data_IF_223613828920
#
_entry.id   IF_223613828920
#
_cell.length_a   1.000
_cell.length_b   1.000
_cell.length_c   1.000
_cell.angle_alpha   90.00
_cell.angle_beta   90.00
_cell.angle_gamma   90.00
#
_symmetry.space_group_name_H-M   'P 1'
#
loop_
_entity.id
_entity.type
_entity.pdbx_description
1 polymer ?
#
# COMPACT_ATOMS: atom_id res chain seq x y z
N UNK A 1 -36.50 -70.35 -17.15
CA UNK A 1 -36.49 -69.35 -17.91
C UNK A 1 -36.76 -68.09 -17.34
N UNK A 2 -36.09 -67.87 -16.20
CA UNK A 2 -36.09 -66.13 -15.43
C UNK A 2 -34.96 -65.77 -15.10
N UNK A 3 -34.01 -65.35 -15.61
CA UNK A 3 -32.55 -64.80 -15.12
C UNK A 3 -32.15 -64.09 -15.97
N UNK A 4 -32.59 -63.65 -17.60
CA UNK A 4 -31.76 -62.76 -18.74
C UNK A 4 -31.57 -61.43 -17.93
N UNK A 5 -33.21 -60.93 -17.71
CA UNK A 5 -33.04 -59.53 -16.82
C UNK A 5 -31.63 -58.66 -16.06
N UNK A 6 -31.35 -59.60 -15.34
CA UNK A 6 -30.26 -58.96 -14.09
C UNK A 6 -28.72 -58.93 -14.73
N UNK A 7 -28.60 -59.46 -15.54
CA UNK A 7 -27.32 -59.35 -16.39
C UNK A 7 -27.51 -58.30 -17.25
N UNK A 8 -28.48 -57.55 -17.90
CA UNK A 8 -28.88 -56.42 -18.25
C UNK A 8 -28.68 -55.06 -17.88
N UNK A 9 -29.27 -55.36 -16.58
CA UNK A 9 -29.67 -53.89 -15.83
C UNK A 9 -27.98 -53.45 -15.08
N UNK A 10 -27.18 -54.66 -15.09
CA UNK A 10 -26.09 -54.37 -14.36
C UNK A 10 -24.64 -53.90 -15.31
N UNK A 11 -24.89 -54.77 -16.86
CA UNK A 11 -23.94 -54.03 -17.94
C UNK A 11 -24.73 -52.82 -18.14
N UNK A 12 -25.56 -51.99 -18.09
CA UNK A 12 -26.32 -50.75 -18.41
C UNK A 12 -25.63 -50.00 -17.31
N UNK A 13 -25.84 -50.12 -16.26
CA UNK A 13 -25.38 -49.66 -14.96
C UNK A 13 -23.78 -49.26 -14.43
N UNK A 14 -22.85 -50.56 -15.16
CA UNK A 14 -21.56 -49.93 -15.31
C UNK A 14 -21.37 -49.12 -16.49
N UNK A 15 -21.75 -48.89 -17.57
CA UNK A 15 -21.86 -48.22 -18.93
C UNK A 15 -22.19 -47.06 -18.53
N UNK A 16 -23.19 -46.73 -17.83
CA UNK A 16 -23.41 -45.05 -17.22
C UNK A 16 -22.53 -44.56 -16.78
N UNK A 17 -21.89 -45.69 -15.89
CA UNK A 17 -20.63 -44.99 -14.52
C UNK A 17 -19.57 -44.61 -15.39
N UNK A 18 -18.84 -45.62 -15.98
CA UNK A 18 -18.00 -45.73 -17.33
C UNK A 18 -18.06 -44.25 -17.95
N UNK A 19 -19.33 -44.00 -18.46
CA UNK A 19 -19.61 -42.80 -19.40
C UNK A 19 -19.65 -41.99 -18.22
N UNK A 20 -19.85 -41.61 -17.30
CA UNK A 20 -20.06 -40.09 -16.41
C UNK A 20 -18.76 -39.86 -15.55
N UNK A 21 -17.84 -41.07 -16.07
CA UNK A 21 -16.14 -40.94 -15.49
C UNK A 21 -15.22 -40.40 -16.77
N UNK A 22 -16.09 -40.39 -17.80
CA UNK A 22 -15.68 -40.20 -19.12
C UNK A 22 -15.91 -38.63 -18.87
N UNK A 23 -16.56 -38.17 -18.72
CA UNK A 23 -16.86 -36.64 -19.28
C UNK A 23 -16.76 -35.57 -17.56
N UNK A 24 -16.26 -36.26 -16.72
CA UNK A 24 -15.44 -35.62 -15.52
C UNK A 24 -13.81 -35.53 -15.72
N UNK A 25 -13.27 -36.15 -16.77
CA UNK A 25 -12.38 -35.85 -17.10
C UNK A 25 -11.27 -34.95 -17.71
N UNK A 26 -12.76 -33.99 -18.48
CA UNK A 26 -11.92 -33.09 -19.58
C UNK A 26 -12.47 -31.61 -18.82
N UNK A 27 -12.66 -31.38 -17.82
CA UNK A 27 -13.02 -30.33 -17.09
C UNK A 27 -11.56 -29.68 -16.89
N UNK A 28 -10.90 -28.73 -16.89
CA UNK A 28 -9.52 -28.12 -16.80
C UNK A 28 -9.73 -27.90 -14.90
N UNK A 29 -8.99 -28.21 -14.32
CA UNK A 29 -8.89 -27.79 -12.96
C UNK A 29 -8.84 -26.14 -12.64
N UNK A 30 -9.16 -25.71 -11.71
CA UNK A 30 -9.16 -24.25 -11.59
C UNK A 30 -7.43 -23.57 -11.28
N UNK A 31 -6.40 -24.83 -11.04
CA UNK A 31 -4.90 -24.37 -11.27
C UNK A 31 -4.45 -24.42 -12.61
N UNK A 32 -5.34 -24.85 -13.76
CA UNK A 32 -4.69 -25.60 -15.13
C UNK A 32 -5.85 -23.70 -15.87
N UNK A 33 -6.99 -23.59 -15.31
CA UNK A 33 -7.51 -22.00 -15.72
C UNK A 33 -6.69 -20.78 -15.02
N UNK A 34 -6.18 -20.96 -14.12
CA UNK A 34 -5.18 -19.91 -13.20
C UNK A 34 -3.88 -19.47 -14.43
N UNK A 35 -3.14 -20.72 -14.27
CA UNK A 35 -2.10 -20.58 -15.28
C UNK A 35 -2.32 -20.56 -16.62
N UNK A 36 -3.22 -21.09 -17.74
CA UNK A 36 -3.89 -20.41 -18.59
C UNK A 36 -3.55 -18.79 -18.43
N UNK A 37 -4.92 -18.29 -17.74
CA UNK A 37 -5.05 -16.83 -17.69
C UNK A 37 -3.72 -15.97 -16.94
N UNK A 38 -2.78 -16.67 -16.39
CA UNK A 38 -1.52 -15.74 -16.00
C UNK A 38 -0.86 -15.56 -17.55
N UNK A 39 -0.66 -16.70 -18.45
CA UNK A 39 -0.01 -16.93 -19.64
C UNK A 39 -0.30 -15.93 -20.52
N UNK A 40 -1.94 -16.01 -20.33
CA UNK A 40 -2.43 -15.01 -21.44
C UNK A 40 -2.20 -13.07 -20.74
N UNK A 41 -2.52 -13.16 -19.85
CA UNK A 41 -2.53 -11.48 -19.30
C UNK A 41 -0.46 -11.23 -19.19
N UNK A 42 0.13 -11.95 -19.36
CA UNK A 42 1.65 -11.65 -19.91
C UNK A 42 1.79 -11.47 -20.92
N UNK A 43 1.04 -11.83 -21.88
CA UNK A 43 0.73 -11.60 -23.12
C UNK A 43 0.58 -10.03 -23.86
N UNK A 44 -0.62 -9.51 -22.77
CA UNK A 44 -1.50 -8.63 -22.81
C UNK A 44 -0.10 -7.77 -22.28
N UNK A 45 0.23 -7.92 -20.96
CA UNK A 45 1.41 -7.17 -20.54
C UNK A 45 2.26 -6.40 -21.41
N UNK A 46 2.55 -7.34 -21.91
CA UNK A 46 3.82 -6.92 -22.63
C UNK A 46 3.12 -6.40 -24.14
N UNK A 47 2.48 -6.32 -24.05
CA UNK A 47 1.59 -5.37 -25.04
C UNK A 47 1.31 -3.61 -24.92
N UNK A 48 1.15 -3.62 -23.27
CA UNK A 48 0.31 -2.72 -22.69
C UNK A 48 -1.14 -2.32 -22.76
N UNK A 49 -1.76 -4.16 -23.22
CA UNK A 49 -3.14 -4.18 -22.88
C UNK A 49 -3.77 -3.95 -21.83
N UNK A 50 -3.49 -3.89 -20.40
CA UNK A 50 -4.11 -3.92 -19.66
C UNK A 50 -5.32 -4.26 -18.99
N UNK A 51 -6.42 -3.64 -19.50
CA UNK A 51 -7.90 -3.88 -19.14
C UNK A 51 -7.82 -5.70 -20.41
N UNK A 52 -6.83 -6.04 -20.90
CA UNK A 52 -7.44 -7.20 -21.34
C UNK A 52 -6.70 -8.09 -20.61
N UNK A 53 -5.65 -7.84 -19.97
CA UNK A 53 -5.06 -8.70 -18.79
C UNK A 53 -5.60 -8.66 -17.86
N UNK A 54 -6.24 -7.80 -17.05
CA UNK A 54 -7.49 -8.25 -15.86
C UNK A 54 -8.66 -8.80 -16.24
N UNK A 55 -9.25 -8.39 -17.30
CA UNK A 55 -10.04 -9.39 -17.97
C UNK A 55 -10.27 -10.68 -17.95
N UNK A 56 -8.48 -11.57 -18.66
CA UNK A 56 -8.29 -12.63 -18.54
C UNK A 56 -8.21 -13.63 -17.14
N UNK A 57 -7.73 -12.21 -16.24
CA UNK A 57 -7.24 -13.13 -15.24
C UNK A 57 -8.48 -13.12 -13.90
N UNK A 58 -9.53 -11.70 -14.62
CA UNK A 58 -11.34 -11.80 -13.34
C UNK A 58 -12.16 -12.69 -13.78
N UNK A 59 -11.61 -13.71 -15.29
CA UNK A 59 -12.40 -14.90 -16.26
C UNK A 59 -12.08 -16.22 -15.11
N UNK A 60 -10.69 -16.34 -14.68
CA UNK A 60 -10.34 -17.48 -13.70
C UNK A 60 -10.45 -17.41 -12.15
N UNK A 61 -10.24 -18.30 -11.61
CA UNK A 61 -10.98 -18.88 -10.36
C UNK A 61 -9.91 -17.86 -9.98
N UNK A 62 -9.53 -17.25 -8.34
CA UNK A 62 -9.34 -16.57 -7.71
C UNK A 62 -8.21 -17.10 -7.19
N UNK A 63 -6.81 -17.04 -7.22
CA UNK A 63 -5.93 -17.38 -6.34
C UNK A 63 -5.36 -17.23 -5.19
N UNK A 64 -5.86 -16.92 -4.05
CA UNK A 64 -5.59 -16.04 -2.54
C UNK A 64 -4.14 -16.93 -2.20
N UNK A 65 -3.38 -18.02 -2.57
CA UNK A 65 -2.27 -18.12 -2.36
C UNK A 65 -1.13 -18.73 -3.31
N UNK A 66 -1.66 -18.25 -4.71
CA UNK A 66 -0.92 -18.44 -6.47
C UNK A 66 -0.11 -17.28 -6.10
N UNK A 67 1.10 -17.62 -5.91
CA UNK A 67 1.78 -16.09 -6.04
C UNK A 67 1.94 -15.93 -7.93
N UNK A 68 1.85 -16.53 -8.60
CA UNK A 68 1.82 -16.42 -10.27
C UNK A 68 0.87 -15.80 -10.50
N UNK A 69 -0.29 -16.22 -9.96
CA UNK A 69 -1.56 -15.66 -9.94
C UNK A 69 -1.77 -14.15 -9.49
N UNK A 70 -1.62 -13.44 -8.36
CA UNK A 70 -1.43 -12.93 -7.84
C UNK A 70 -0.56 -11.70 -8.15
N UNK A 71 1.13 -12.07 -8.45
CA UNK A 71 1.64 -11.06 -9.03
C UNK A 71 1.15 -10.14 -9.99
N UNK A 72 0.72 -11.32 -11.33
CA UNK A 72 -0.09 -11.18 -12.12
C UNK A 72 -0.91 -10.29 -12.28
N UNK A 73 -1.83 -10.40 -11.42
CA UNK A 73 -2.69 -9.88 -10.98
C UNK A 73 -2.76 -7.95 -11.17
N UNK A 74 -1.55 -8.23 -9.79
CA UNK A 74 -1.21 -6.92 -9.34
C UNK A 74 -0.72 -6.09 -10.31
N UNK A 75 0.49 -6.62 -11.02
CA UNK A 75 0.88 -6.03 -12.15
C UNK A 75 0.07 -5.84 -13.31
N UNK A 76 -1.24 -6.44 -13.50
CA UNK A 76 -2.25 -6.26 -14.26
C UNK A 76 -2.73 -4.42 -14.11
N UNK A 77 -3.12 -4.79 -12.58
CA UNK A 77 -3.73 -3.11 -12.11
C UNK A 77 -2.72 -2.12 -12.10
N UNK A 78 -1.31 -2.15 -11.96
CA UNK A 78 -0.37 -1.31 -11.41
C UNK A 78 -0.28 -1.25 -13.17
N UNK A 79 -0.07 -1.89 -13.84
CA UNK A 79 -0.25 -1.36 -15.81
C UNK A 79 -1.10 -0.36 -15.67
N UNK A 80 -2.71 -0.49 -15.49
CA UNK A 80 -3.60 -0.02 -15.32
C UNK A 80 -3.54 1.89 -15.08
N UNK A 81 -3.04 2.00 -14.05
CA UNK A 81 -2.32 3.11 -13.27
C UNK A 81 -1.45 3.70 -13.72
N UNK A 82 -0.70 3.22 -14.89
CA UNK A 82 0.57 3.81 -15.37
C UNK A 82 1.58 3.59 -14.54
N UNK A 83 1.36 2.76 -13.85
CA UNK A 83 2.79 2.17 -12.83
C UNK A 83 3.58 1.37 -13.81
N UNK A 84 4.75 1.50 -14.32
CA UNK A 84 5.82 0.83 -15.03
C UNK A 84 7.18 0.38 -14.21
N UNK A 85 7.22 -0.68 -13.90
CA UNK A 85 8.72 -0.71 -13.32
C UNK A 85 9.68 -0.82 -13.66
N UNK A 86 10.15 -0.59 -15.16
CA UNK A 86 11.04 -0.47 -15.65
C UNK A 86 11.77 1.30 -15.51
N UNK A 87 10.78 2.14 -15.79
CA UNK A 87 10.79 3.41 -15.50
C UNK A 87 10.94 3.84 -13.99
N UNK A 88 10.47 3.34 -12.93
CA UNK A 88 10.50 3.24 -11.36
C UNK A 88 12.21 2.80 -11.63
N UNK A 89 12.65 1.50 -11.95
CA UNK A 89 13.66 1.33 -11.50
C UNK A 89 15.07 2.54 -12.11
N UNK A 90 14.78 2.07 -13.13
CA UNK A 90 15.62 2.91 -14.13
C UNK A 90 15.92 4.60 -13.88
N UNK A 91 14.73 5.47 -12.98
CA UNK A 91 14.33 6.77 -13.29
C UNK A 91 14.24 7.01 -11.92
N UNK A 92 12.48 6.73 -11.04
CA UNK A 92 12.19 7.29 -9.90
C UNK A 92 13.22 6.69 -8.72
N UNK A 93 13.60 5.57 -8.83
CA UNK A 93 14.57 5.01 -7.80
C UNK A 93 15.99 5.50 -7.42
N UNK A 94 16.38 5.63 -8.70
CA UNK A 94 17.75 6.68 -9.29
C UNK A 94 17.77 7.55 -8.24
N UNK A 95 16.71 8.28 -8.60
CA UNK A 95 16.04 9.79 -8.04
C UNK A 95 16.06 9.92 -6.32
N UNK A 96 15.60 9.03 -6.00
CA UNK A 96 15.28 8.75 -4.34
C UNK A 96 16.53 9.16 -3.82
N UNK A 97 16.12 10.20 -2.87
CA UNK A 97 17.12 11.05 -1.73
C UNK A 97 16.75 10.15 -0.59
N UNK A 98 17.29 9.48 0.21
CA UNK A 98 17.15 9.03 1.45
C UNK A 98 16.74 9.99 2.70
N UNK A 99 17.68 10.83 2.11
CA UNK A 99 17.39 12.28 3.45
C UNK A 99 15.87 12.94 3.19
N UNK A 100 15.12 12.80 2.22
CA UNK A 100 14.18 13.51 1.65
C UNK A 100 12.91 12.51 1.18
N UNK A 101 12.24 11.60 2.24
CA UNK A 101 11.71 10.22 1.58
C UNK A 101 10.50 10.97 1.06
N UNK A 102 9.75 11.28 1.87
CA UNK A 102 8.06 11.88 0.83
C UNK A 102 8.33 13.16 -0.42
N UNK A 103 9.44 13.77 -0.13
CA UNK A 103 9.74 14.48 -1.13
C UNK A 103 10.73 14.05 -2.68
N UNK A 104 11.09 13.14 -2.20
CA UNK A 104 11.78 11.82 -3.16
C UNK A 104 10.55 11.60 -4.23
N UNK A 105 9.55 11.04 -3.04
CA UNK A 105 8.44 9.88 -3.50
C UNK A 105 7.60 10.50 -4.12
N UNK A 106 7.19 11.80 -3.85
CA UNK A 106 6.12 13.10 -4.48
C UNK A 106 6.71 14.12 -5.95
N UNK A 107 8.26 13.45 -6.35
CA UNK A 107 9.20 13.28 -7.22
C UNK A 107 8.63 12.37 -8.29
N UNK A 108 8.38 11.23 -8.55
CA UNK A 108 8.44 9.87 -8.95
C UNK A 108 7.54 10.34 -9.96
N UNK A 109 7.92 10.29 -11.38
CA UNK A 109 7.00 10.01 -12.74
C UNK A 109 5.31 10.14 -12.74
N UNK A 110 5.30 8.75 -11.54
CA UNK A 110 3.68 8.91 -11.72
C UNK A 110 3.01 9.63 -10.15
N UNK A 111 3.87 10.30 -9.79
CA UNK A 111 3.11 10.90 -8.60
C UNK A 111 1.91 12.04 -8.95
N UNK A 112 1.97 12.82 -10.36
CA UNK A 112 1.17 13.90 -10.20
C UNK A 112 -0.03 13.19 -11.50
N UNK A 113 -0.19 11.46 -11.60
CA UNK A 113 -1.12 11.03 -12.07
C UNK A 113 -2.47 11.28 -10.88
N UNK A 114 -2.28 11.30 -9.75
CA UNK A 114 -3.42 11.27 -8.76
C UNK A 114 -3.54 12.59 -8.89
N UNK A 115 -4.66 13.22 -9.70
CA UNK A 115 -5.58 14.78 -9.71
C UNK A 115 -6.80 14.82 -8.90
N UNK A 116 -7.47 13.95 -8.10
CA UNK A 116 -8.59 13.88 -7.33
C UNK A 116 -8.66 13.18 -6.34
N UNK A 117 -9.29 12.96 -5.73
CA UNK A 117 -9.30 11.93 -4.31
C UNK A 117 -9.73 10.05 -4.62
N UNK A 118 -10.75 10.70 -5.98
CA UNK A 118 -11.39 9.57 -6.52
C UNK A 118 -11.04 8.88 -7.90
N UNK A 119 -8.84 9.57 -8.22
CA UNK A 119 -8.95 9.35 -9.61
C UNK A 119 -8.39 7.96 -9.57
N UNK A 120 -8.72 7.81 -10.76
CA UNK A 120 -8.99 5.79 -11.46
C UNK A 120 -7.49 5.46 -11.42
N UNK A 121 -6.12 6.29 -11.54
CA UNK A 121 -5.01 5.56 -11.90
C UNK A 121 -4.63 5.53 -9.70
N UNK A 122 -4.77 6.10 -8.84
CA UNK A 122 -4.82 6.11 -7.65
C UNK A 122 -5.23 4.84 -7.30
N UNK A 123 -6.57 4.87 -7.47
CA UNK A 123 -7.45 2.97 -6.69
C UNK A 123 -7.08 2.36 -7.81
N UNK A 124 -6.52 2.20 -8.88
CA UNK A 124 -6.31 0.94 -9.55
C UNK A 124 -4.74 0.69 -9.21
N UNK A 125 -3.79 1.58 -8.91
CA UNK A 125 -2.58 1.14 -7.90
C UNK A 125 -2.90 0.53 -6.50
N UNK A 126 -4.08 1.06 -6.10
CA UNK A 126 -4.45 0.85 -4.37
C UNK A 126 -5.30 -0.98 -4.60
N UNK A 127 -6.07 -0.79 -5.95
CA UNK A 127 -6.18 -2.48 -5.71
C UNK A 127 -5.19 -3.54 -5.99
N UNK A 128 -3.73 -3.11 -6.77
CA UNK A 128 -2.61 -3.62 -6.90
C UNK A 128 -2.21 -4.13 -5.67
N UNK A 129 -1.57 -3.01 -5.34
CA UNK A 129 -1.49 -3.04 -3.49
C UNK A 129 -2.27 -3.77 -2.71
N UNK A 130 -3.73 -4.04 -2.69
CA UNK A 130 -4.24 -4.61 -1.86
C UNK A 130 -4.19 -6.20 -2.31
N UNK A 131 -4.19 -6.75 -3.96
CA UNK A 131 -4.10 -7.66 -3.86
C UNK A 131 -2.71 -8.43 -3.36
N UNK A 132 -1.62 -7.91 -3.45
CA UNK A 132 -0.52 -8.94 -2.75
C UNK A 132 -0.47 -8.06 -1.12
N UNK A 133 -0.72 -7.13 -0.68
CA UNK A 133 -0.86 -6.98 1.06
C UNK A 133 -1.46 -7.67 1.46
N UNK A 134 -3.26 -8.09 1.15
CA UNK A 134 -3.80 -9.38 1.39
C UNK A 134 -3.65 -10.68 0.80
N UNK A 135 -2.25 -10.89 0.30
CA UNK A 135 -2.20 -12.17 -0.01
C UNK A 135 -2.44 -13.04 0.93
N UNK A 136 -2.53 -14.40 0.48
CA UNK A 136 -2.56 -15.39 1.69
C UNK A 136 -3.90 -15.58 1.89
N UNK A 137 -5.09 -14.64 1.67
CA UNK A 137 -6.72 -14.52 2.37
C UNK A 137 -6.33 -14.15 3.43
N UNK A 138 -5.49 -13.14 3.77
CA UNK A 138 -5.72 -12.45 5.02
C UNK A 138 -6.96 -11.15 4.83
N UNK A 139 -7.62 -11.64 5.95
CA UNK A 139 -9.04 -10.39 6.41
C UNK A 139 -8.55 -9.26 6.22
N UNK A 140 -9.15 -8.31 5.92
CA UNK A 140 -9.61 -6.87 5.64
C UNK A 140 -9.76 -6.57 7.03
N UNK A 141 -10.04 -7.02 7.75
CA UNK A 141 -10.39 -6.13 9.29
C UNK A 141 -9.33 -6.55 10.53
N UNK A 142 -8.29 -7.43 9.88
CA UNK A 142 -6.94 -7.78 9.99
C UNK A 142 -5.64 -6.84 10.11
N UNK A 143 -4.76 -6.40 10.37
CA UNK A 143 -3.34 -5.76 9.91
C UNK A 143 -2.55 -6.80 9.21
N UNK A 144 -2.79 -6.70 7.77
CA UNK A 144 -1.83 -7.66 6.72
C UNK A 144 -0.10 -7.86 7.00
N UNK A 145 -0.03 -8.13 8.15
CA UNK A 145 1.77 -7.87 8.81
C UNK A 145 2.68 -8.44 7.82
N UNK A 146 4.04 -8.69 7.30
CA UNK A 146 4.84 -9.58 6.77
C UNK A 146 4.53 -10.87 7.84
N UNK A 147 4.55 -10.90 9.01
CA UNK A 147 4.45 -12.55 9.28
C UNK A 147 3.20 -13.34 9.12
N UNK A 148 1.93 -12.42 8.72
CA UNK A 148 1.18 -12.88 8.48
C UNK A 148 0.77 -13.48 6.87
N UNK A 149 1.31 -12.88 6.12
CA UNK A 149 1.93 -13.50 4.96
C UNK A 149 2.68 -14.58 4.86
N UNK A 150 4.01 -14.42 5.43
CA UNK A 150 4.71 -15.74 6.02
C UNK A 150 3.85 -17.40 6.52
N UNK A 151 2.50 -17.21 6.55
CA UNK A 151 1.95 -18.17 6.62
C UNK A 151 1.44 -18.88 6.17
N UNK A 152 1.63 -18.23 4.89
CA UNK A 152 0.65 -18.93 3.25
C UNK A 152 1.89 -19.14 2.55
N UNK A 153 3.18 -18.45 2.51
CA UNK A 153 4.23 -18.91 1.14
C UNK A 153 5.30 -18.93 1.77
N UNK A 154 6.27 -19.49 0.65
CA UNK A 154 7.56 -20.21 0.71
C UNK A 154 7.72 -18.77 1.17
N UNK A 155 9.52 -18.83 1.72
CA UNK A 155 10.09 -17.92 1.75
C UNK A 155 10.55 -16.94 0.66
N UNK A 156 10.92 -17.98 -0.81
CA UNK A 156 11.04 -17.15 -1.83
C UNK A 156 10.05 -16.24 -2.64
N UNK A 157 8.58 -17.09 -2.65
CA UNK A 157 7.58 -16.46 -3.16
C UNK A 157 6.84 -15.33 -2.34
N UNK A 158 6.86 -15.12 -0.37
CA UNK A 158 7.12 -14.08 0.23
C UNK A 158 7.85 -12.85 -0.10
N UNK A 159 9.49 -13.04 -0.68
CA UNK A 159 10.45 -12.04 -0.95
C UNK A 159 9.87 -11.57 -2.47
N UNK A 160 9.42 -12.50 -3.24
CA UNK A 160 8.75 -11.67 -4.40
C UNK A 160 7.44 -10.67 -4.25
N UNK A 161 6.50 -11.44 -3.59
CA UNK A 161 5.29 -10.72 -3.24
C UNK A 161 5.77 -9.63 -2.57
N UNK A 162 6.64 -9.47 -1.49
CA UNK A 162 7.03 -7.99 -0.62
C UNK A 162 7.84 -7.50 -1.71
N UNK A 163 8.94 -7.72 -2.12
CA UNK A 163 9.45 -6.92 -3.33
C UNK A 163 8.04 -5.56 -4.29
N UNK A 164 7.54 -7.02 -5.27
CA UNK A 164 6.83 -5.96 -5.47
C UNK A 164 5.49 -5.36 -4.85
N UNK A 165 5.17 -5.37 -4.40
CA UNK A 165 4.68 -4.46 -2.89
C UNK A 165 4.91 -3.44 -2.47
N UNK A 166 6.46 -3.71 -2.17
CA UNK A 166 7.14 -2.66 -2.00
C UNK A 166 7.20 -1.11 -2.75
N UNK A 167 7.67 -1.52 -4.16
CA UNK A 167 7.62 -0.88 -5.26
C UNK A 167 6.62 -0.08 -5.16
N UNK A 168 5.28 -0.48 -5.40
CA UNK A 168 3.90 -0.04 -5.83
C UNK A 168 3.35 0.86 -4.59
N UNK A 169 3.50 0.59 -3.48
CA UNK A 169 4.05 1.36 -1.92
C UNK A 169 4.63 2.65 -2.11
N UNK A 170 5.79 2.49 -2.67
CA UNK A 170 6.34 3.45 -2.49
C UNK A 170 6.31 4.66 -3.65
N UNK A 171 5.47 4.29 -4.88
CA UNK A 171 4.66 4.70 -5.76
C UNK A 171 3.67 5.81 -5.41
N UNK A 172 2.68 4.59 -4.78
CA UNK A 172 1.47 5.34 -4.06
C UNK A 172 1.83 6.84 -2.97
N UNK A 173 2.51 6.07 -1.91
CA UNK A 173 2.53 7.49 -1.11
C UNK A 173 3.55 8.55 -1.83
N UNK A 174 4.17 8.32 -3.08
CA UNK A 174 4.86 9.72 -3.60
C UNK A 174 3.22 10.57 -4.15
N UNK A 175 2.32 9.41 -4.95
CA UNK A 175 1.29 10.04 -5.51
C UNK A 175 0.41 10.90 -4.67
N UNK A 176 0.01 10.37 -3.22
CA UNK A 176 -0.20 10.59 -1.72
C UNK A 176 -0.04 12.04 -1.14
N UNK A 177 1.53 12.07 -1.15
CA UNK A 177 2.24 12.87 -0.87
C UNK A 177 1.96 14.17 -1.81
N UNK A 178 1.88 14.03 -3.11
CA UNK A 178 2.08 15.28 -4.03
C UNK A 178 1.33 15.94 -4.01
N UNK A 179 -0.30 14.95 -4.34
CA UNK A 179 -1.61 15.66 -4.19
C UNK A 179 -1.81 16.19 -2.93
N UNK A 180 -1.77 15.73 -1.58
CA UNK A 180 -2.18 15.89 -0.26
C UNK A 180 -1.33 16.78 0.18
N UNK A 181 0.00 16.98 0.15
CA UNK A 181 0.76 17.65 0.33
C UNK A 181 1.22 19.07 -0.95
N UNK A 182 0.60 19.05 -1.65
CA UNK A 182 0.65 20.39 -2.90
C UNK A 182 2.30 20.02 -2.80
N UNK A 183 3.10 18.79 -3.39
CA UNK A 183 4.44 19.20 -3.89
C UNK A 183 4.70 19.59 -5.57
N UNK A 184 5.52 20.51 -5.86
CA UNK A 184 5.56 20.42 -7.40
C UNK A 184 6.32 19.58 -8.08
N UNK A 185 6.85 19.50 -9.10
CA UNK A 185 7.41 18.77 -9.64
C UNK A 185 8.89 17.87 -9.76
N UNK A 186 9.28 19.14 -8.58
CA UNK A 186 10.60 18.11 -8.23
C UNK A 186 10.84 17.44 -6.57
N UNK A 187 9.13 17.62 -6.52
CA UNK A 187 8.90 16.95 -4.90
C UNK A 187 8.32 17.64 -3.82
N UNK A 188 8.92 19.34 -4.27
CA UNK A 188 9.13 20.31 -2.98
C UNK A 188 7.52 20.41 -2.58
N UNK A 189 7.94 19.80 -0.95
CA UNK A 189 6.49 20.36 -0.07
C UNK A 189 5.52 21.74 -0.34
N UNK A 190 4.40 22.23 -0.33
CA UNK A 190 3.64 23.79 -0.56
C UNK A 190 4.03 23.94 -1.83
N UNK A 191 4.57 23.71 -2.61
CA UNK A 191 5.29 24.24 -3.95
C UNK A 191 4.44 24.15 -4.93
N UNK A 192 3.37 23.24 -4.85
CA UNK A 192 2.74 23.39 -5.88
C UNK A 192 1.38 24.05 -6.32
N UNK A 193 0.51 23.98 -7.05
CA UNK A 193 -0.19 25.10 -7.31
C UNK A 193 -1.51 25.98 -6.53
N UNK A 194 -2.01 24.62 -5.53
CA UNK A 194 -2.66 24.31 -4.02
C UNK A 194 -2.01 25.43 -3.18
N UNK A 195 -2.89 26.03 -2.48
CA UNK A 195 -2.78 26.89 -1.57
C UNK A 195 -2.06 26.50 -0.05
N UNK A 196 -2.39 24.87 -0.30
CA UNK A 196 -2.49 24.52 1.41
C UNK A 196 -0.47 23.88 1.16
N UNK A 197 0.30 24.15 2.86
CA UNK A 197 1.20 24.08 2.91
C UNK A 197 1.38 22.63 4.13
N UNK A 198 0.57 22.59 4.44
CA UNK A 198 0.03 20.97 5.47
C UNK A 198 -0.82 20.26 4.43
N UNK A 199 -0.89 19.30 5.04
CA UNK A 199 -1.46 17.75 4.59
C UNK A 199 -2.75 18.08 4.97
N UNK A 200 -3.20 18.67 6.56
CA UNK A 200 -4.34 18.76 7.05
C UNK A 200 -3.93 19.95 7.64
N UNK A 201 -5.91 20.78 8.35
CA UNK A 201 -5.72 21.70 8.82
C UNK A 201 -5.32 20.86 10.95
N UNK A 202 -4.01 21.56 11.41
CA UNK A 202 -4.47 20.71 12.57
C UNK A 202 -4.34 22.34 13.74
N UNK A 203 -5.19 23.34 13.22
CA UNK A 203 -5.22 24.19 14.44
C UNK A 203 -6.37 23.60 15.76
N UNK A 204 -7.24 22.79 15.47
CA UNK A 204 -7.82 21.92 16.40
C UNK A 204 -6.56 20.63 17.51
N UNK A 205 -5.42 20.55 17.17
CA UNK A 205 -4.58 19.49 17.73
C UNK A 205 -3.81 20.58 18.23
N UNK A 206 -4.02 21.75 18.43
CA UNK A 206 -3.25 22.65 19.56
C UNK A 206 -3.44 22.45 20.60
N UNK A 207 -4.48 21.71 21.41
CA UNK A 207 -4.74 21.61 22.69
C UNK A 207 -4.63 19.96 23.08
N UNK A 208 -3.85 19.60 22.19
CA UNK A 208 -3.23 18.09 22.59
C UNK A 208 -1.97 18.23 23.53
N UNK A 209 -1.81 17.30 24.61
CA UNK A 209 -0.69 16.97 25.79
C UNK A 209 0.02 15.64 25.52
N UNK A 210 0.44 15.64 24.18
CA UNK A 210 1.27 14.87 23.94
C UNK A 210 2.68 15.05 24.45
N UNK A 211 3.58 13.79 25.06
CA UNK A 211 4.74 13.72 25.39
C UNK A 211 5.34 12.95 24.32
N UNK A 212 6.66 13.93 23.45
CA UNK A 212 7.27 13.17 22.33
C UNK A 212 8.56 13.16 23.09
N UNK A 213 9.35 12.10 23.06
CA UNK A 213 10.95 12.20 22.93
C UNK A 213 11.45 12.46 22.07
N UNK A 214 12.27 13.91 21.61
CA UNK A 214 13.72 14.47 20.41
C UNK A 214 14.03 13.61 20.38
N UNK A 215 14.63 12.17 19.03
CA UNK A 215 14.93 11.70 18.79
C UNK A 215 16.20 12.08 18.66
N UNK A 216 17.07 13.36 19.21
CA UNK A 216 18.52 13.25 19.65
C UNK A 216 18.69 12.73 20.74
N UNK A 217 20.62 12.80 20.94
CA UNK A 217 21.12 11.52 21.36
C UNK A 217 20.54 12.40 23.58
N UNK A 218 19.89 12.88 23.65
CA UNK A 218 19.40 13.29 25.35
C UNK A 218 17.84 13.52 25.29
N UNK A 219 17.16 12.58 24.05
CA UNK A 219 15.55 12.05 24.81
C UNK A 219 14.75 12.99 25.66
N UNK A 220 14.58 14.07 25.32
CA UNK A 220 13.93 14.98 26.01
C UNK A 220 12.79 14.95 25.88
N UNK A 221 11.63 15.29 26.82
CA UNK A 221 10.11 15.51 26.64
C UNK A 221 9.87 16.71 25.78
N UNK A 222 9.22 16.60 24.55
CA UNK A 222 8.70 17.83 24.01
C UNK A 222 7.25 17.52 24.07
N UNK A 223 6.80 18.99 24.07
CA UNK A 223 5.14 19.28 24.25
C UNK A 223 4.58 19.55 22.98
N UNK A 224 3.58 18.99 22.65
CA UNK A 224 3.14 19.85 20.96
C UNK A 224 3.35 21.05 20.67
N UNK A 225 2.88 22.04 21.56
CA UNK A 225 3.38 23.37 20.96
C UNK A 225 4.77 23.38 20.96
N UNK A 226 5.69 22.50 21.33
CA UNK A 226 7.01 22.71 21.39
C UNK A 226 7.66 22.24 19.86
N UNK A 227 7.01 21.30 19.47
CA UNK A 227 7.27 20.53 17.98
C UNK A 227 6.85 21.16 17.24
N UNK A 228 5.00 21.27 17.38
CA UNK A 228 4.56 22.78 16.11
C UNK A 228 5.89 23.89 16.21
N UNK A 229 6.46 24.28 17.48
CA UNK A 229 6.91 25.48 16.88
C UNK A 229 8.67 24.87 16.16
N UNK A 230 8.82 23.40 16.25
CA UNK A 230 10.34 22.78 15.39
C UNK A 230 9.71 22.48 14.06
N UNK A 231 8.72 22.92 13.54
CA UNK A 231 7.77 22.54 12.43
C UNK A 231 8.12 23.90 11.62
N UNK A 232 7.38 25.27 12.51
CA UNK A 232 7.22 26.33 12.22
C UNK A 232 8.50 27.07 12.31
N UNK A 233 9.77 26.62 12.42
CA UNK A 233 10.83 27.14 13.18
C UNK A 233 11.56 27.06 11.96
N UNK A 234 11.73 26.05 11.43
CA UNK A 234 12.03 25.51 9.39
C UNK A 234 11.23 26.54 8.58
N UNK A 235 11.56 27.39 8.69
CA UNK A 235 11.35 28.68 6.92
C UNK A 235 11.90 28.34 6.41
N UNK A 236 12.33 27.32 6.03
CA UNK A 236 12.35 26.55 4.30
C UNK A 236 11.08 26.04 3.88
N UNK A 237 11.13 26.20 2.58
CA UNK A 237 10.38 25.69 1.36
C UNK A 237 10.49 24.18 1.91
N UNK A 238 9.21 23.33 1.92
CA UNK A 238 9.00 22.39 2.56
C UNK A 238 7.71 22.34 4.12
N UNK A 239 8.11 23.38 4.82
CA UNK A 239 7.43 23.09 5.73
C UNK A 239 6.34 23.28 5.96
N UNK A 240 5.18 22.96 7.00
CA UNK A 240 4.03 23.55 6.94
C UNK A 240 3.82 24.65 8.10
N UNK A 241 4.42 25.84 7.36
CA UNK A 241 4.44 27.31 7.58
C UNK A 241 2.88 27.72 7.88
N UNK A 242 2.34 27.11 9.35
CA UNK A 242 1.50 27.67 9.99
C UNK A 242 0.02 26.17 10.11
N UNK A 243 -0.05 25.79 10.90
CA UNK A 243 -1.12 24.88 11.15
C UNK A 243 -2.39 24.90 10.73
N UNK A 244 -2.76 25.96 10.04
CA UNK A 244 -3.94 25.68 9.43
C UNK A 244 -4.15 26.16 7.56
N UNK A 245 -3.42 25.37 7.34
CA UNK A 245 -3.13 25.62 5.78
C UNK A 245 -3.39 24.46 4.87
N UNK A 246 -4.20 22.69 5.84
CA UNK A 246 -4.64 21.68 5.07
C UNK A 246 -5.22 22.01 3.31
N UNK A 247 -5.00 20.49 2.74
CA UNK A 247 -5.78 20.38 1.78
C UNK A 247 -7.08 20.23 2.29
N UNK A 248 -7.74 21.17 1.13
CA UNK A 248 -8.97 21.22 1.37
C UNK A 248 -9.84 19.84 1.00
N UNK A 249 -9.46 19.06 0.48
CA UNK A 249 -9.53 17.22 -0.07
C UNK A 249 -8.95 16.10 1.39
N UNK A 250 -8.22 16.29 2.07
CA UNK A 250 -8.12 15.72 3.23
C UNK A 250 -8.52 15.87 4.71
N UNK A 251 -10.18 16.01 4.29
CA UNK A 251 -10.83 15.97 5.58
C UNK A 251 -12.30 14.77 5.73
N UNK A 252 -11.51 13.61 5.84
CA UNK A 252 -11.97 12.93 5.94
C UNK A 252 -11.41 11.88 6.59
N UNK A 253 -11.85 11.02 7.61
CA UNK A 253 -11.31 9.66 8.01
C UNK A 253 -10.92 8.86 7.35
N UNK A 254 -11.62 8.37 6.13
CA UNK A 254 -11.37 7.29 4.84
C UNK A 254 -9.52 7.99 4.20
N UNK A 255 -9.99 9.20 4.09
CA UNK A 255 -8.45 10.02 3.48
C UNK A 255 -7.44 9.76 4.40
N UNK A 256 -7.35 10.63 5.39
CA UNK A 256 -6.00 10.27 6.66
C UNK A 256 -6.18 8.70 6.87
N UNK A 257 -7.14 8.02 6.71
CA UNK A 257 -6.29 6.14 6.84
C UNK A 257 -5.80 5.62 5.78
N UNK A 258 -6.18 6.08 4.66
CA UNK A 258 -4.68 5.41 3.48
C UNK A 258 -3.98 6.14 3.61
N UNK A 259 -3.26 7.40 4.32
CA UNK A 259 -1.66 7.95 4.70
C UNK A 259 -1.36 7.17 5.36
N UNK A 260 -2.10 6.37 6.63
CA UNK A 260 -1.37 6.04 7.47
C UNK A 260 -1.23 4.51 7.45
N UNK A 261 -2.00 4.01 6.39
CA UNK A 261 -2.45 2.57 5.92
C UNK A 261 -0.86 2.44 5.22
N UNK A 262 -0.86 3.26 3.89
CA UNK A 262 0.52 3.24 3.22
C UNK A 262 1.96 3.40 4.16
N UNK A 263 1.44 4.60 4.92
CA UNK A 263 3.02 5.02 5.38
C UNK A 263 3.90 3.41 6.46
N UNK A 264 2.53 3.56 7.14
CA UNK A 264 2.76 1.65 8.20
C UNK A 264 3.41 0.68 7.23
N UNK A 265 2.66 0.61 5.77
CA UNK A 265 2.63 -0.96 5.55
C UNK A 265 4.23 -0.69 4.63
N UNK A 266 4.61 0.80 4.27
CA UNK A 266 6.05 0.78 3.73
C UNK A 266 6.63 0.74 5.01
N UNK A 267 6.44 1.50 6.01
CA UNK A 267 7.73 1.42 7.80
C UNK A 267 7.88 -0.52 7.58
N UNK A 268 6.79 -1.35 7.43
CA UNK A 268 6.77 -2.87 7.85
C UNK A 268 8.00 -3.44 7.07
N UNK A 269 7.21 -3.12 5.47
CA UNK A 269 8.26 -3.90 4.18
C UNK A 269 9.79 -3.58 4.80
N UNK A 270 9.48 -1.73 4.48
CA UNK A 270 11.39 -1.75 4.68
C UNK A 270 12.24 -1.92 5.22
N UNK A 271 11.99 -2.48 6.52
CA UNK A 271 12.85 -3.28 7.17
C UNK A 271 13.00 -4.95 6.78
N UNK A 272 12.27 -5.26 5.97
CA UNK A 272 12.41 -6.88 5.18
C UNK A 272 13.43 -6.91 4.08
N UNK A 273 12.97 -5.62 3.39
CA UNK A 273 13.57 -5.32 2.10
C UNK A 273 14.70 -5.25 2.17
N UNK A 274 15.49 -4.21 2.99
CA UNK A 274 16.55 -3.85 3.36
C UNK A 274 17.48 -5.60 3.37
N UNK A 275 16.89 -6.47 4.55
CA UNK A 275 17.41 -7.53 4.83
C UNK A 275 17.55 -8.44 3.59
N UNK A 276 16.74 -8.35 2.59
CA UNK A 276 16.72 -9.01 1.30
C UNK A 276 17.82 -8.43 0.05
N UNK A 277 17.92 -7.59 0.48
CA UNK A 277 19.49 -7.08 -1.00
C UNK A 277 20.23 -6.41 0.08
N UNK A 278 20.45 -6.79 1.24
CA UNK A 278 21.82 -7.05 1.89
C UNK A 278 23.04 -7.74 1.47
N UNK A 279 23.63 -7.18 0.02
CA UNK A 279 24.56 -7.71 -0.53
C UNK A 279 24.93 -7.10 -1.74
N UNK A 280 24.34 -6.20 -2.57
CA UNK A 280 24.59 -6.25 -4.46
C UNK A 280 24.12 -5.16 -4.40
N UNK A 281 23.10 -4.36 -4.80
CA UNK A 281 22.63 -3.58 -5.63
C UNK A 281 21.30 -1.85 -4.79
N UNK A 282 21.46 -2.17 -3.51
CA UNK A 282 20.27 -1.11 -2.96
C UNK A 282 21.11 -0.10 -1.48
N UNK A 283 22.32 0.11 -2.31
CA UNK A 283 23.19 1.27 -1.15
C UNK A 283 22.49 2.31 -0.57
N UNK A 284 21.66 3.16 -1.42
CA UNK A 284 19.96 3.95 -1.39
C UNK A 284 19.89 3.67 -0.40
N UNK A 285 19.03 2.31 -0.17
CA UNK A 285 17.79 1.82 0.61
C UNK A 285 18.99 2.17 2.23
N UNK A 286 19.77 1.22 2.03
CA UNK A 286 20.62 1.22 3.61
C UNK A 286 20.74 2.29 4.23
N UNK A 287 21.15 3.79 3.45
CA UNK A 287 20.93 4.61 4.52
C UNK A 287 19.86 4.91 5.20
N UNK A 288 18.41 4.31 4.73
CA UNK A 288 17.28 4.66 5.17
C UNK A 288 17.13 4.51 6.68
N UNK A 289 17.70 3.49 7.37
CA UNK A 289 17.64 2.97 8.92
C UNK A 289 17.78 3.91 9.73
N UNK A 290 18.72 4.82 9.33
CA UNK A 290 18.54 5.70 10.41
C UNK A 290 17.36 6.78 10.76
N UNK A 291 17.26 7.49 9.77
CA UNK A 291 15.87 8.34 9.56
C UNK A 291 14.65 7.48 10.10
N UNK A 292 14.27 6.79 9.41
CA UNK A 292 13.71 5.51 9.84
C UNK A 292 13.23 5.08 11.59
N UNK A 293 14.18 5.09 12.19
CA UNK A 293 14.80 5.06 13.56
C UNK A 293 14.37 5.88 14.08
N UNK A 294 15.02 7.49 13.68
CA UNK A 294 14.35 8.65 14.24
C UNK A 294 12.82 9.08 14.03
N UNK A 295 12.64 8.59 13.21
CA UNK A 295 11.18 9.10 12.87
C UNK A 295 10.12 8.10 14.10
N UNK A 296 10.27 6.73 13.68
CA UNK A 296 9.79 5.95 14.33
C UNK A 296 9.78 5.80 15.77
N UNK A 297 10.90 6.66 16.46
CA UNK A 297 11.09 6.79 17.82
C UNK A 297 10.17 7.98 18.19
N UNK A 298 9.96 9.28 17.18
CA UNK A 298 9.62 10.67 17.99
C UNK A 298 8.13 10.43 18.55
N UNK A 299 7.32 9.35 18.03
CA UNK A 299 6.36 9.31 19.16
C UNK A 299 5.86 7.97 20.32
N UNK A 300 6.29 7.88 21.29
CA UNK A 300 5.87 7.25 22.18
C UNK A 300 4.78 6.74 23.11
N UNK A 301 4.14 8.23 22.64
CA UNK A 301 2.44 8.26 23.49
C UNK A 301 1.78 6.85 22.91
N UNK A 302 1.67 6.24 24.51
CA UNK A 302 0.80 5.02 23.90
C UNK A 302 -0.54 4.71 23.15
N UNK A 303 -1.04 6.01 23.50
CA UNK A 303 -2.22 6.35 22.93
C UNK A 303 -2.54 6.61 21.39
N UNK A 304 -1.07 6.90 20.77
CA UNK A 304 -1.02 6.49 19.47
C UNK A 304 -0.26 5.49 19.18
N UNK A 305 0.03 3.98 19.92
CA UNK A 305 0.48 3.14 19.96
C UNK A 305 -0.79 2.03 18.98
N UNK A 306 -1.72 2.58 18.55
CA UNK A 306 -2.70 1.37 18.08
C UNK A 306 -2.73 2.05 16.16
N UNK A 307 -2.97 3.56 16.19
CA UNK A 307 -2.45 4.11 14.40
C UNK A 307 -1.40 3.93 14.19
N UNK A 308 0.07 4.03 14.87
CA UNK A 308 1.29 3.95 14.95
C UNK A 308 1.51 2.12 13.80
N UNK A 309 0.31 1.30 14.36
CA UNK A 309 1.03 0.07 14.00
C UNK A 309 -0.25 -0.35 12.99
N UNK A 310 -1.37 0.39 12.27
CA UNK A 310 -2.51 0.30 11.79
C UNK A 310 -1.83 0.08 10.50
N UNK A 311 -2.35 -1.01 9.73
CA UNK A 311 -2.17 -1.26 8.53
C UNK A 311 -3.33 -1.79 7.40
N UNK A 312 -4.08 -2.00 8.64
CA UNK A 312 -5.75 -2.09 7.47
C UNK A 312 -6.22 -0.84 7.80
N UNK A 313 -7.17 -0.38 6.25
CA UNK A 313 -7.85 0.70 6.16
C UNK A 313 -9.37 0.43 6.71
N UNK A 314 -9.46 -0.64 6.67
CA UNK A 314 -10.65 -1.24 7.23
C UNK A 314 -10.69 -0.99 9.03
N UNK A 315 -9.40 -1.28 9.42
CA UNK A 315 -9.38 -1.47 10.93
C UNK A 315 -9.02 -0.11 11.33
N UNK A 316 -8.39 0.64 10.08
CA UNK A 316 -7.89 2.01 10.73
C UNK A 316 -9.35 2.85 10.73
N UNK A 317 -10.53 2.17 9.92
CA UNK A 317 -11.81 3.17 9.66
C UNK A 317 -12.51 2.52 11.12
N UNK A 318 -12.66 1.61 11.45
CA UNK A 318 -13.14 0.90 12.41
C UNK A 318 -13.04 1.63 13.96
N UNK A 319 -11.72 2.27 14.16
CA UNK A 319 -11.06 2.98 15.19
C UNK A 319 -11.03 4.05 15.28
N UNK A 320 -10.98 5.18 14.36
CA UNK A 320 -11.18 6.71 14.03
C UNK A 320 -12.69 6.96 13.44
N UNK A 321 -13.44 6.75 12.92
CA UNK A 321 -14.40 6.92 12.23
C UNK A 321 -15.73 7.21 13.20
N UNK A 322 -16.42 8.21 13.24
CA UNK A 322 -17.50 8.43 14.19
C UNK A 322 -18.40 8.91 13.49
N UNK A 323 -19.28 8.07 13.19
CA UNK A 323 -20.58 7.94 12.18
C UNK A 323 -21.43 9.58 12.45
N UNK A 324 -21.34 9.81 13.70
CA UNK A 324 -22.11 11.55 14.02
C UNK A 324 -21.14 12.00 13.57
N UNK A 325 -19.88 12.56 13.33
CA UNK A 325 -19.34 13.67 12.96
C UNK A 325 -18.03 13.15 11.94
N UNK A 326 -18.76 12.94 10.57
CA UNK A 326 -18.05 11.98 9.51
C UNK A 326 -17.22 12.52 9.15
N UNK A 327 -16.96 14.03 9.32
CA UNK A 327 -15.69 14.96 8.76
C UNK A 327 -14.53 16.01 9.30
N UNK A 328 -14.85 15.38 10.88
CA UNK A 328 -14.30 15.54 11.96
C UNK A 328 -12.86 14.43 12.19
N UNK A 329 -11.84 14.72 11.76
CA UNK A 329 -10.69 13.95 11.79
C UNK A 329 -10.05 13.89 13.70
N UNK A 330 -10.20 12.64 14.27
CA UNK A 330 -9.68 12.79 15.38
C UNK A 330 -8.18 13.11 15.45
N UNK A 331 -8.24 13.79 17.20
CA UNK A 331 -7.02 14.05 17.15
C UNK A 331 -5.80 13.42 16.79
N UNK A 332 -5.73 11.93 17.29
CA UNK A 332 -4.88 11.10 17.30
C UNK A 332 -4.19 10.63 15.47
N UNK A 333 -5.81 10.79 14.61
CA UNK A 333 -4.93 11.21 13.39
C UNK A 333 -4.85 12.40 12.80
N UNK A 334 -4.52 13.47 13.31
CA UNK A 334 -3.79 14.83 13.23
C UNK A 334 -2.79 14.39 14.03
N UNK A 335 -2.46 14.04 15.05
CA UNK A 335 -0.79 13.77 15.17
C UNK A 335 -0.13 12.99 14.51
N UNK A 336 -0.53 11.90 14.08
CA UNK A 336 0.13 11.16 13.40
C UNK A 336 0.42 12.17 11.98
N UNK A 337 -0.13 12.64 11.37
CA UNK A 337 0.33 13.22 10.40
C UNK A 337 1.61 14.06 10.80
N UNK A 338 0.90 15.01 11.82
CA UNK A 338 2.49 16.27 12.41
C UNK A 338 3.24 15.47 12.22
N UNK A 339 3.44 14.38 13.00
CA UNK A 339 4.90 13.93 13.54
C UNK A 339 5.48 12.84 12.25
N UNK A 340 4.64 12.30 11.77
CA UNK A 340 5.19 10.65 10.86
C UNK A 340 5.01 11.64 8.83
N UNK A 341 4.23 12.69 8.55
CA UNK A 341 3.91 12.44 7.35
C UNK A 341 4.85 14.20 7.24
N UNK A 342 4.23 14.81 8.50
CA UNK A 342 4.82 16.50 8.15
C UNK A 342 6.52 16.33 8.11
N UNK A 343 6.64 15.16 8.87
CA UNK A 343 8.14 15.18 9.19
C UNK A 343 8.98 14.30 8.55
N UNK A 344 8.40 13.49 7.46
CA UNK A 344 8.96 12.87 6.31
C UNK A 344 8.83 13.55 5.16
N UNK A 345 8.61 14.25 5.24
CA UNK A 345 7.84 15.22 3.83
C UNK A 345 8.72 16.76 4.17
N UNK A 346 9.52 17.14 4.37
CA UNK A 346 10.62 18.09 5.04
C UNK A 346 10.95 18.49 2.88
#
# INVERSE_FOLDING_TARGET
MKNKGFFYQMFLGIFAIIFTLLFSSCAQTDAEKRRDAVVSAKIFLNSGECDDAVDVLNAAPYGDVDTDFLATYASAYACKASFNELTFFSEDLLSFNPDDYLSSMAAFSTSEDMTEPDDDDFDNLQVAINTLLYAGGISRTKDPTTERRAENFSTEDLKDIETQLFLMVMAQLGRYARYYGNADSIGVKGAGASSNKCFMDYSSAQTLDFTFTDGGPTGNDVTYAAAVAALNAASQIGSCDGIATGHARLTTVARACQGVVLLNVFLDLYEKIVTYFMGDSMDSLAALSSVIDAVLNVVTDPDMAEINSTMSQTKCMELYYDADNPTVIPEELQAYFLFRMEVLFR
#
